data_IF_240872937915
#
_entry.id   IF_240872937915
#
_cell.length_a   1.000
_cell.length_b   1.000
_cell.length_c   1.000
_cell.angle_alpha   90.00
_cell.angle_beta   90.00
_cell.angle_gamma   90.00
#
_symmetry.space_group_name_H-M   'P 1'
#
loop_
_entity.id
_entity.type
_entity.pdbx_description
1 polymer ?
#
# COMPACT_ATOMS: atom_id res chain seq x y z
N UNK A 1 22.80 40.45 -20.97
CA UNK A 1 21.92 40.00 -20.31
C UNK A 1 21.98 38.79 -20.30
N UNK A 2 21.49 37.25 -20.23
CA UNK A 2 21.07 36.09 -20.44
C UNK A 2 20.04 36.32 -19.44
N UNK A 3 18.83 36.00 -20.40
CA UNK A 3 17.22 35.44 -19.27
C UNK A 3 17.81 34.72 -18.72
N UNK A 4 17.60 34.77 -17.40
CA UNK A 4 16.74 33.83 -16.44
C UNK A 4 15.63 33.06 -16.77
N UNK A 5 15.56 31.80 -17.20
CA UNK A 5 14.77 31.01 -17.77
C UNK A 5 13.84 30.09 -16.62
N UNK A 6 12.59 30.92 -16.24
CA UNK A 6 11.98 30.41 -15.02
C UNK A 6 12.13 28.88 -14.97
N UNK A 7 12.27 28.34 -13.58
CA UNK A 7 12.64 26.84 -13.88
C UNK A 7 11.04 26.31 -14.32
N UNK A 8 11.19 24.77 -14.86
CA UNK A 8 9.61 24.38 -15.33
C UNK A 8 8.97 24.17 -14.34
N UNK A 9 7.47 24.12 -13.68
CA UNK A 9 7.06 23.82 -13.08
C UNK A 9 6.12 22.72 -13.04
N UNK A 10 6.48 22.06 -11.70
CA UNK A 10 6.81 20.33 -11.68
C UNK A 10 5.04 19.91 -12.20
N UNK A 11 5.39 19.07 -12.78
CA UNK A 11 4.36 18.71 -13.54
C UNK A 11 2.55 18.13 -12.44
N UNK A 12 1.60 18.36 -12.93
CA UNK A 12 0.78 17.94 -11.53
C UNK A 12 0.01 16.83 -11.20
N UNK A 13 0.72 15.56 -12.87
CA UNK A 13 0.29 14.18 -12.32
C UNK A 13 1.37 13.37 -11.90
N UNK A 14 2.66 14.05 -11.66
CA UNK A 14 3.60 13.05 -11.06
C UNK A 14 3.32 13.20 -9.73
N UNK A 15 3.16 14.87 -9.24
CA UNK A 15 2.51 14.99 -7.47
C UNK A 15 1.65 14.35 -7.60
N UNK A 16 0.24 14.23 -8.06
CA UNK A 16 -0.87 13.29 -7.83
C UNK A 16 -0.24 11.67 -8.05
N UNK A 17 0.27 11.52 -8.93
CA UNK A 17 1.06 9.86 -8.73
C UNK A 17 1.96 9.33 -7.76
N UNK A 18 2.58 10.59 -7.03
CA UNK A 18 3.45 10.78 -6.02
C UNK A 18 2.72 9.97 -4.47
N UNK A 19 1.67 10.98 -4.52
CA UNK A 19 0.39 11.15 -3.22
C UNK A 19 0.01 9.85 -3.26
N UNK A 20 -0.26 9.15 -4.27
CA UNK A 20 -1.07 7.81 -4.22
C UNK A 20 0.09 7.14 -4.74
N UNK A 21 1.20 7.16 -4.09
CA UNK A 21 2.44 5.84 -4.39
C UNK A 21 2.54 5.30 -5.73
N UNK A 22 1.76 5.63 -6.61
CA UNK A 22 1.47 4.93 -7.97
C UNK A 22 2.36 5.59 -8.95
N UNK A 23 3.95 6.30 -8.45
CA UNK A 23 4.45 7.45 -9.64
C UNK A 23 5.58 5.83 -9.55
N UNK A 24 5.90 5.43 -10.98
CA UNK A 24 6.66 4.31 -11.39
C UNK A 24 8.29 5.26 -11.72
N UNK A 25 8.91 4.97 -10.58
CA UNK A 25 10.25 5.02 -10.74
C UNK A 25 11.50 5.11 -11.86
N UNK A 26 10.79 3.85 -12.79
CA UNK A 26 11.49 3.19 -13.48
C UNK A 26 11.15 3.65 -14.44
N UNK A 27 10.06 4.38 -15.22
CA UNK A 27 9.56 4.96 -16.49
C UNK A 27 10.66 5.07 -17.27
N UNK A 28 11.63 5.86 -17.21
CA UNK A 28 12.59 6.19 -18.22
C UNK A 28 13.29 4.43 -18.85
N UNK A 29 13.14 3.29 -18.16
CA UNK A 29 13.88 1.95 -18.24
C UNK A 29 12.95 1.36 -18.79
N UNK A 30 11.67 1.23 -19.43
CA UNK A 30 10.80 0.70 -20.17
C UNK A 30 10.91 0.60 -21.51
N UNK A 31 10.87 -0.38 -21.81
CA UNK A 31 11.50 -0.69 -23.49
C UNK A 31 10.48 -0.72 -24.52
N UNK A 32 8.88 -1.01 -23.94
CA UNK A 32 8.08 -2.03 -24.61
C UNK A 32 7.40 -0.60 -25.42
N UNK A 33 7.55 -0.95 -26.72
CA UNK A 33 6.97 0.24 -27.44
C UNK A 33 5.35 0.85 -27.45
N UNK A 34 4.84 0.00 -26.95
CA UNK A 34 3.29 0.87 -26.44
C UNK A 34 3.74 1.80 -25.74
N UNK A 35 4.66 2.60 -25.05
CA UNK A 35 4.61 3.65 -24.21
C UNK A 35 5.55 5.08 -24.90
N UNK A 36 6.13 4.40 -26.53
CA UNK A 36 6.48 5.60 -27.45
C UNK A 36 5.54 5.43 -28.46
N UNK A 37 4.55 4.93 -28.62
CA UNK A 37 3.13 4.68 -29.64
C UNK A 37 2.46 5.92 -29.39
N UNK A 38 2.05 6.32 -28.52
CA UNK A 38 0.62 7.09 -28.31
C UNK A 38 0.84 8.06 -26.74
N UNK A 39 0.66 9.18 -26.99
CA UNK A 39 0.67 9.85 -26.09
C UNK A 39 -0.25 9.44 -24.75
N UNK A 40 -1.40 8.94 -24.86
CA UNK A 40 -2.09 8.33 -23.94
C UNK A 40 -1.38 7.17 -22.92
N UNK A 41 -0.42 6.66 -23.33
CA UNK A 41 0.47 5.68 -22.45
C UNK A 41 1.49 6.01 -22.22
N UNK A 42 1.29 6.38 -20.68
CA UNK A 42 2.25 6.82 -19.81
C UNK A 42 3.10 6.40 -19.13
N UNK A 43 4.24 5.84 -19.15
CA UNK A 43 5.17 5.03 -18.30
C UNK A 43 5.24 5.12 -17.05
N UNK A 44 4.96 6.73 -16.33
CA UNK A 44 5.48 7.37 -15.06
C UNK A 44 4.51 6.62 -14.10
N UNK A 45 3.24 6.28 -14.73
CA UNK A 45 1.78 5.54 -14.21
C UNK A 45 2.07 4.36 -13.90
N UNK A 46 2.41 3.85 -12.78
CA UNK A 46 2.33 1.80 -12.19
C UNK A 46 1.74 1.49 -12.90
N UNK A 47 0.01 2.54 -12.12
CA UNK A 47 -0.94 1.02 -12.68
C UNK A 47 -1.41 1.00 -14.20
N UNK A 48 -1.20 1.93 -15.35
CA UNK A 48 -1.06 1.81 -16.18
C UNK A 48 -0.37 0.88 -17.13
N UNK A 49 1.43 1.19 -16.42
CA UNK A 49 2.19 -0.08 -17.05
C UNK A 49 1.74 -1.61 -16.86
N UNK A 50 1.06 -1.86 -15.04
CA UNK A 50 0.44 -3.14 -14.78
C UNK A 50 -0.63 -3.22 -16.13
N UNK A 51 -1.53 -2.40 -15.82
CA UNK A 51 -2.56 -3.09 -16.48
C UNK A 51 -2.01 -3.19 -18.33
N UNK A 52 -1.45 -2.38 -19.17
CA UNK A 52 -0.75 -2.88 -20.23
C UNK A 52 0.00 -4.02 -20.44
N UNK A 53 0.74 -4.38 -19.26
CA UNK A 53 1.65 -5.44 -19.17
C UNK A 53 0.65 -6.85 -19.33
N UNK A 54 0.04 -6.47 -18.83
CA UNK A 54 -1.34 -7.65 -18.42
C UNK A 54 -2.51 -7.73 -19.80
N UNK A 55 -2.58 -6.49 -20.32
CA UNK A 55 -3.09 -6.54 -21.65
C UNK A 55 -2.18 -7.11 -22.57
N UNK A 56 -0.89 -6.75 -22.64
CA UNK A 56 -0.37 -7.60 -24.18
C UNK A 56 -0.02 -8.92 -23.93
N UNK A 57 -0.24 -9.89 -22.60
CA UNK A 57 -0.30 -10.80 -22.75
C UNK A 57 -1.10 -11.88 -22.74
N UNK A 58 -2.52 -11.12 -22.52
CA UNK A 58 -3.69 -11.67 -22.80
C UNK A 58 -4.43 -11.70 -23.71
N UNK A 59 -4.28 -10.43 -24.26
CA UNK A 59 -4.48 -10.19 -25.46
C UNK A 59 -4.05 -10.06 -26.78
N UNK A 60 -2.72 -9.94 -26.44
CA UNK A 60 -1.93 -9.86 -27.99
C UNK A 60 -0.60 -10.91 -27.55
N UNK A 61 -1.21 -12.17 -26.73
CA UNK A 61 -1.02 -13.66 -26.85
C UNK A 61 0.74 -13.28 -26.44
N UNK A 62 1.31 -12.27 -26.16
CA UNK A 62 2.78 -12.02 -26.24
C UNK A 62 3.34 -12.83 -24.56
N UNK A 63 4.46 -13.60 -24.87
CA UNK A 63 5.13 -14.52 -23.63
C UNK A 63 5.53 -13.60 -22.19
N UNK A 64 5.04 -13.83 -21.03
CA UNK A 64 4.84 -13.62 -20.14
C UNK A 64 6.19 -12.92 -19.23
N UNK A 65 7.30 -14.01 -19.75
CA UNK A 65 8.91 -12.89 -19.07
C UNK A 65 9.45 -11.84 -19.71
N UNK A 66 9.59 -11.85 -21.38
CA UNK A 66 9.99 -10.86 -22.07
C UNK A 66 9.06 -9.46 -21.96
N UNK A 67 7.67 -9.83 -22.11
CA UNK A 67 6.92 -8.76 -21.80
C UNK A 67 7.05 -8.15 -20.23
N UNK A 68 6.91 -8.81 -19.07
CA UNK A 68 7.37 -8.50 -18.04
C UNK A 68 8.73 -7.52 -17.83
N UNK A 69 9.84 -8.39 -18.20
CA UNK A 69 11.32 -7.17 -18.86
C UNK A 69 10.72 -6.18 -19.36
N UNK A 70 10.41 -6.26 -20.39
CA UNK A 70 10.44 -4.63 -21.22
C UNK A 70 9.37 -3.75 -20.41
N UNK A 71 8.65 -3.85 -19.50
CA UNK A 71 7.69 -3.37 -18.77
C UNK A 71 8.77 -2.87 -17.43
N UNK A 72 9.46 -3.32 -16.94
CA UNK A 72 10.48 -3.24 -16.09
C UNK A 72 10.09 -4.05 -14.49
N UNK A 73 9.37 -5.09 -14.69
CA UNK A 73 8.67 -6.08 -14.08
C UNK A 73 9.15 -7.33 -13.71
N UNK A 74 8.96 -8.17 -12.45
CA UNK A 74 9.48 -9.30 -12.46
C UNK A 74 8.54 -10.55 -12.79
N UNK A 75 8.34 -11.53 -13.15
CA UNK A 75 7.75 -12.30 -13.80
C UNK A 75 6.79 -13.04 -12.57
N UNK A 76 7.18 -13.07 -11.25
CA UNK A 76 6.33 -12.78 -10.09
C UNK A 76 5.00 -11.65 -10.14
N UNK A 77 5.44 -10.44 -10.14
CA UNK A 77 4.98 -9.35 -10.53
C UNK A 77 3.72 -9.46 -11.72
N UNK A 78 4.06 -9.91 -12.50
CA UNK A 78 3.00 -10.36 -13.48
C UNK A 78 1.90 -10.78 -12.80
N UNK A 79 2.16 -12.19 -12.10
CA UNK A 79 1.13 -13.20 -11.80
C UNK A 79 0.25 -12.27 -10.65
N UNK A 80 1.08 -11.87 -9.84
CA UNK A 80 0.72 -10.93 -8.79
C UNK A 80 -0.36 -9.47 -9.25
N UNK A 81 0.16 -9.42 -9.93
CA UNK A 81 -0.65 -8.07 -10.79
C UNK A 81 -2.07 -8.95 -11.35
N UNK A 82 -2.00 -10.33 -12.26
CA UNK A 82 -3.19 -10.58 -12.72
C UNK A 82 -3.93 -10.94 -11.80
N UNK A 83 -3.68 -11.68 -10.70
CA UNK A 83 -4.36 -12.17 -9.73
C UNK A 83 -5.53 -10.72 -9.21
N UNK A 84 -4.75 -9.84 -8.66
CA UNK A 84 -5.26 -8.36 -7.98
C UNK A 84 -6.38 -7.94 -8.90
N UNK A 85 -5.95 -7.73 -10.23
CA UNK A 85 -7.18 -7.47 -11.10
C UNK A 85 -7.75 -8.38 -11.25
N UNK A 86 -8.00 -9.75 -11.60
CA UNK A 86 -8.86 -10.77 -11.96
C UNK A 86 -9.70 -10.47 -10.45
N UNK A 87 -9.17 -10.36 -9.44
CA UNK A 87 -10.29 -10.43 -8.16
C UNK A 87 -11.03 -8.85 -7.75
N UNK A 88 -10.08 -7.78 -8.00
CA UNK A 88 -10.79 -6.48 -7.63
C UNK A 88 -10.75 -4.90 -8.86
N UNK A 89 -10.71 -5.86 -10.33
CA UNK A 89 -10.31 -4.69 -11.41
C UNK A 89 -9.36 -3.99 -11.00
N UNK A 90 -9.39 -2.75 -11.94
CA UNK A 90 -7.90 -1.39 -11.56
C UNK A 90 -7.99 -1.54 -10.62
N UNK A 91 -8.64 -1.31 -9.69
CA UNK A 91 -8.73 -0.87 -8.22
C UNK A 91 -7.50 -1.79 -7.62
N UNK A 92 -7.45 -3.35 -7.91
CA UNK A 92 -6.29 -4.43 -7.57
C UNK A 92 -5.07 -4.01 -7.93
N UNK A 93 -4.86 -3.29 -8.69
CA UNK A 93 -3.43 -2.70 -9.23
C UNK A 93 -2.71 -1.65 -8.81
N UNK A 94 -3.79 -0.64 -8.09
CA UNK A 94 -3.55 0.21 -6.72
C UNK A 94 -2.17 -0.14 -6.23
N UNK A 95 -1.07 0.72 -5.65
CA UNK A 95 0.12 0.35 -4.32
C UNK A 95 -0.75 0.42 -3.02
N UNK A 96 -0.94 -1.00 -2.30
CA UNK A 96 -1.54 -0.53 -1.07
C UNK A 96 -0.59 0.04 -0.27
N UNK A 97 -1.02 0.78 0.70
CA UNK A 97 -0.38 1.48 1.88
C UNK A 97 0.42 0.39 2.69
N UNK A 98 1.98 0.81 2.40
CA UNK A 98 2.88 0.66 2.88
C UNK A 98 2.70 0.59 4.70
N UNK A 99 3.34 -0.27 5.55
CA UNK A 99 3.09 0.13 6.54
C UNK A 99 2.59 -1.38 7.72
N UNK A 100 2.96 -1.19 9.05
CA UNK A 100 2.81 -2.45 9.45
C UNK A 100 1.03 -2.63 9.88
N UNK A 101 0.47 -3.44 8.94
CA UNK A 101 -0.70 -3.86 9.18
C UNK A 101 -1.53 -4.43 10.25
N UNK A 102 -0.83 -3.68 11.07
CA UNK A 102 -1.46 -3.88 12.94
C UNK A 102 -0.15 -4.27 13.50
N UNK A 103 -0.82 -3.72 14.97
CA UNK A 103 0.48 -4.62 16.13
C UNK A 103 0.15 -5.89 16.13
N UNK A 104 1.44 -6.97 15.49
CA UNK A 104 1.04 -8.18 15.73
C UNK A 104 0.79 -8.78 16.92
N UNK A 105 1.06 -8.36 18.46
CA UNK A 105 1.15 -8.86 19.58
C UNK A 105 -0.50 -8.03 20.14
N UNK A 106 -0.58 -6.74 19.97
CA UNK A 106 -2.22 -6.41 19.77
C UNK A 106 -3.31 -6.42 18.84
N UNK A 107 -3.79 -7.79 18.75
CA UNK A 107 -5.12 -8.39 17.98
C UNK A 107 -6.08 -8.01 17.94
N UNK A 108 -6.89 -7.75 17.31
CA UNK A 108 -7.93 -7.32 17.15
C UNK A 108 -9.12 -7.76 18.33
N UNK A 109 -9.02 -8.83 18.86
CA UNK A 109 -9.43 -9.64 19.80
C UNK A 109 -8.61 -9.25 21.24
N UNK A 110 -7.48 -8.83 20.70
CA UNK A 110 -7.24 -8.48 22.16
C UNK A 110 -7.49 -7.41 22.66
N UNK A 111 -7.58 -6.29 21.58
CA UNK A 111 -7.56 -5.20 21.87
C UNK A 111 -9.69 -4.72 22.66
N UNK A 112 -10.27 -5.70 21.65
CA UNK A 112 -12.00 -5.62 22.56
C UNK A 112 -11.67 -6.32 23.65
N UNK A 113 -10.98 -7.26 23.92
CA UNK A 113 -11.22 -7.84 25.63
C UNK A 113 -10.52 -6.81 26.14
N UNK A 114 -9.16 -5.72 25.76
CA UNK A 114 -8.90 -4.64 27.08
C UNK A 114 -9.81 -3.96 26.94
N UNK A 115 -10.38 -3.34 26.23
CA UNK A 115 -12.45 -2.38 26.18
C UNK A 115 -12.84 -2.95 27.21
N UNK A 116 -13.20 -4.03 26.97
CA UNK A 116 -14.35 -4.72 27.86
C UNK A 116 -13.62 -4.97 29.44
N UNK A 117 -12.60 -5.10 29.77
CA UNK A 117 -11.64 -4.75 30.85
C UNK A 117 -11.78 -3.64 31.79
N UNK A 118 -11.12 -2.42 30.21
CA UNK A 118 -11.06 -0.87 31.24
C UNK A 118 -13.12 -0.83 31.05
N UNK A 119 -13.87 -1.20 30.31
CA UNK A 119 -15.15 -0.32 30.43
C UNK A 119 -16.00 -1.34 32.16
N UNK A 120 -15.32 -2.13 32.38
CA UNK A 120 -15.55 -3.20 33.23
C UNK A 120 -15.56 -2.30 35.02
N UNK A 121 -14.22 -2.13 34.61
CA UNK A 121 -13.43 -1.26 35.73
C UNK A 121 -12.52 -0.20 34.87
N UNK A 122 -12.59 0.95 35.55
CA UNK A 122 -12.32 2.08 34.75
C UNK A 122 -10.96 2.51 35.90
N UNK A 123 -10.73 1.93 36.42
CA UNK A 123 -9.70 2.61 37.52
C UNK A 123 -8.32 1.40 37.33
N UNK A 124 -8.54 0.65 35.89
CA UNK A 124 -7.48 -0.42 36.03
C UNK A 124 -6.43 0.67 35.08
N UNK A 125 -5.39 0.25 35.34
CA UNK A 125 -4.10 0.89 34.72
C UNK A 125 -3.39 0.36 33.83
N UNK A 126 -2.42 0.83 32.84
CA UNK A 126 -1.94 0.15 31.60
C UNK A 126 -1.14 -1.20 32.15
N UNK A 127 -0.69 -1.44 32.98
CA UNK A 127 -0.01 -2.42 33.83
C UNK A 127 -0.40 -3.51 34.56
N UNK A 128 -1.59 -2.95 34.61
CA UNK A 128 -2.85 -4.32 35.12
C UNK A 128 -3.30 -4.72 34.14
N UNK A 129 -3.96 -3.95 32.62
CA UNK A 129 -4.42 -4.35 31.68
C UNK A 129 -3.17 -5.48 30.65
N UNK A 130 -1.71 -4.96 31.24
CA UNK A 130 -0.67 -5.83 30.25
C UNK A 130 -0.52 -7.76 30.93
N UNK A 131 -0.73 -7.33 32.60
CA UNK A 131 -1.25 -8.75 32.95
C UNK A 131 -2.36 -9.41 32.82
N UNK A 132 -3.19 -8.92 32.45
CA UNK A 132 -4.80 -9.73 32.30
C UNK A 132 -4.80 -10.42 30.47
N UNK A 133 -3.46 -9.57 29.91
CA UNK A 133 -3.21 -10.58 28.42
C UNK A 133 -1.98 -11.18 28.68
N UNK A 134 -0.92 -10.99 29.59
CA UNK A 134 -0.16 -12.23 29.87
C UNK A 134 -1.32 -13.64 30.34
N UNK A 135 -2.53 -13.32 31.14
CA UNK A 135 -2.39 -14.41 31.52
C UNK A 135 -3.38 -15.05 30.77
N UNK A 136 -4.31 -14.20 30.22
CA UNK A 136 -5.54 -15.02 29.23
C UNK A 136 -4.95 -15.04 28.07
N UNK A 137 -4.05 -14.34 27.18
CA UNK A 137 -3.45 -14.87 25.82
C UNK A 137 -1.86 -15.23 25.63
N UNK A 138 -1.65 -15.71 26.89
CA UNK A 138 0.11 -15.62 26.95
C UNK A 138 0.88 -15.12 26.39
N UNK A 139 0.43 -13.53 26.11
CA UNK A 139 1.42 -12.57 25.50
C UNK A 139 1.80 -11.41 25.69
N UNK A 140 3.53 -11.76 26.24
CA UNK A 140 3.84 -10.15 27.11
C UNK A 140 3.39 -9.34 26.05
N UNK A 141 2.92 -7.64 26.48
CA UNK A 141 2.69 -6.38 25.99
C UNK A 141 3.01 -5.37 27.02
N UNK A 142 3.82 -4.39 26.64
CA UNK A 142 4.35 -3.33 26.97
C UNK A 142 3.28 -2.25 27.43
N UNK A 143 3.04 -1.97 28.85
CA UNK A 143 1.51 -1.38 29.13
C UNK A 143 1.22 -0.04 28.35
N UNK A 144 2.61 1.17 27.70
CA UNK A 144 2.91 1.72 26.44
C UNK A 144 1.66 1.41 25.36
N UNK A 145 2.60 0.25 24.50
CA UNK A 145 1.74 -0.28 23.69
C UNK A 145 0.26 -0.43 23.83
N UNK A 146 -0.32 -0.77 25.44
CA UNK A 146 -1.82 -0.89 25.40
C UNK A 146 -2.73 0.32 25.24
N UNK A 147 -1.99 1.61 25.95
CA UNK A 147 -2.41 2.82 26.23
C UNK A 147 -2.68 3.08 24.47
N UNK A 148 -1.44 2.98 23.93
CA UNK A 148 -1.43 3.70 22.30
C UNK A 148 -2.67 2.60 21.78
N UNK A 149 -2.86 1.25 22.06
CA UNK A 149 -3.72 0.73 21.03
C UNK A 149 -5.64 1.55 21.73
N UNK A 150 -5.48 1.40 22.54
CA UNK A 150 -6.46 1.98 23.12
C UNK A 150 -7.00 3.48 22.60
N UNK A 151 -6.45 4.46 22.51
CA UNK A 151 -6.29 5.73 21.89
C UNK A 151 -6.68 5.91 20.71
N UNK A 152 -5.63 4.72 19.87
CA UNK A 152 -6.06 4.72 18.57
C UNK A 152 -7.12 4.07 18.09
N UNK A 153 -8.33 3.39 18.71
CA UNK A 153 -9.54 3.15 18.81
C UNK A 153 -10.58 4.02 18.92
N UNK A 154 -10.23 4.99 19.47
CA UNK A 154 -11.15 6.18 20.54
C UNK A 154 -11.43 6.91 19.24
N UNK A 155 -9.69 7.72 19.02
CA UNK A 155 -9.66 8.06 17.72
C UNK A 155 -10.64 7.67 16.10
N UNK A 156 -10.47 6.12 16.17
CA UNK A 156 -11.49 6.04 15.18
C UNK A 156 -13.32 5.94 15.51
N UNK A 157 -13.58 5.59 16.81
CA UNK A 157 -14.54 5.76 17.31
C UNK A 157 -15.32 7.55 17.02
N UNK A 158 -14.61 8.14 16.93
CA UNK A 158 -14.61 9.68 17.05
C UNK A 158 -14.82 9.95 15.60
N UNK A 159 -14.44 9.50 14.53
CA UNK A 159 -14.50 9.53 13.27
C UNK A 159 -15.77 8.87 11.89
#
# INVERSE_FOLDING_TARGET
MPQRTRPPRPDPKIEALRVDGALNRHAAQITDPVFGAHPFFDARDLVQVKYEMLRRVEIDARPVTPTAAAFRLSRPSFYQAQRAFQQRGLAGLLPKKRGPHGGHKLTAEIVTFLQQAQARDVSLRPVDLAQHVADRFAVTVHPRSIERALARQEKKRQR
#
